data_IF_817258866427
#
_entry.id   IF_817258866427
#
_cell.length_a   1.000
_cell.length_b   1.000
_cell.length_c   1.000
_cell.angle_alpha   90.00
_cell.angle_beta   90.00
_cell.angle_gamma   90.00
#
_symmetry.space_group_name_H-M   'P 1'
#
loop_
_entity.id
_entity.type
_entity.pdbx_description
1 polymer ?
#
# COMPACT_ATOMS: atom_id res chain seq x y z
N UNK A 1 2.92 9.01 7.67
CA UNK A 1 1.70 8.16 8.46
C UNK A 1 2.43 7.52 9.91
N UNK A 2 1.23 7.40 10.64
CA UNK A 2 1.91 7.06 12.04
C UNK A 2 1.72 5.54 12.34
N UNK A 3 2.77 4.75 12.45
CA UNK A 3 2.72 3.80 13.10
C UNK A 3 2.84 3.32 14.87
N UNK A 4 1.62 2.97 15.48
CA UNK A 4 2.47 2.39 17.03
C UNK A 4 2.51 1.37 17.54
N UNK A 5 3.23 1.36 18.75
CA UNK A 5 3.85 -0.08 19.24
C UNK A 5 3.60 -0.20 21.05
N UNK A 6 3.84 -1.17 21.25
CA UNK A 6 3.63 -1.49 22.76
C UNK A 6 4.67 -2.38 23.07
N UNK A 7 5.79 -1.88 24.24
CA UNK A 7 6.88 -2.83 24.46
C UNK A 7 5.95 -3.42 25.61
N UNK A 8 5.98 -5.12 25.69
CA UNK A 8 5.32 -5.79 27.04
C UNK A 8 6.74 -6.71 27.55
N UNK A 9 6.11 -6.69 28.94
CA UNK A 9 7.64 -6.95 29.69
C UNK A 9 8.93 -6.45 30.02
N UNK A 10 9.82 -7.11 29.90
CA UNK A 10 11.29 -6.85 30.69
C UNK A 10 11.12 -5.58 31.94
N UNK A 11 12.88 -5.22 31.80
CA UNK A 11 13.18 -4.19 32.37
C UNK A 11 13.85 -3.21 31.84
N UNK A 12 13.04 -2.16 31.62
CA UNK A 12 13.96 -1.57 30.54
C UNK A 12 14.92 0.08 31.50
N UNK A 13 15.70 0.33 30.36
CA UNK A 13 15.48 1.04 29.26
C UNK A 13 15.14 0.31 28.13
N UNK A 14 14.60 0.90 27.04
CA UNK A 14 14.31 -0.13 25.72
C UNK A 14 14.62 1.29 24.92
N UNK A 15 15.60 0.60 23.93
CA UNK A 15 15.65 1.39 22.49
C UNK A 15 14.41 0.80 21.53
N UNK A 16 13.78 1.80 20.85
CA UNK A 16 13.26 0.90 19.69
C UNK A 16 13.44 1.99 18.59
N UNK A 17 13.24 1.69 17.09
CA UNK A 17 13.87 1.30 15.62
C UNK A 17 12.65 0.81 14.84
N UNK A 18 12.25 2.01 13.78
CA UNK A 18 11.39 1.31 12.96
C UNK A 18 12.47 0.89 11.17
N UNK A 19 12.12 -0.03 10.91
CA UNK A 19 12.99 -0.63 9.86
C UNK A 19 12.26 -1.62 8.53
N UNK A 20 13.31 -1.04 7.19
CA UNK A 20 12.36 -1.37 6.10
C UNK A 20 12.57 -2.68 5.79
N UNK A 21 11.81 -4.06 5.55
CA UNK A 21 12.30 -5.44 5.88
C UNK A 21 12.97 -6.01 4.51
N UNK A 22 12.94 -5.14 3.61
CA UNK A 22 13.29 -5.43 2.13
C UNK A 22 15.09 -5.00 2.20
N UNK A 23 15.64 -4.41 3.29
CA UNK A 23 16.84 -4.06 2.54
C UNK A 23 17.71 -3.88 4.39
N UNK A 24 17.03 -4.57 5.10
CA UNK A 24 16.79 -4.26 6.60
C UNK A 24 17.91 -2.98 7.45
N UNK A 25 16.74 -1.74 6.75
CA UNK A 25 17.65 -0.35 6.83
C UNK A 25 16.21 0.57 7.85
N UNK A 26 17.45 0.95 8.45
CA UNK A 26 16.20 2.29 9.49
C UNK A 26 15.73 3.24 8.81
N UNK A 27 14.58 3.15 9.14
CA UNK A 27 13.70 4.58 8.86
C UNK A 27 13.59 5.50 10.05
N UNK A 28 13.90 6.69 9.99
CA UNK A 28 13.82 7.50 11.01
C UNK A 28 14.77 7.22 11.99
N UNK A 29 14.33 7.91 12.75
CA UNK A 29 15.07 7.88 14.48
C UNK A 29 14.78 6.94 15.39
N UNK A 30 15.47 6.71 16.24
CA UNK A 30 15.57 5.83 17.43
C UNK A 30 14.79 6.71 18.81
N UNK A 31 14.01 5.70 18.73
CA UNK A 31 12.66 6.25 20.29
C UNK A 31 13.52 5.61 21.45
N UNK A 32 13.64 6.02 22.90
CA UNK A 32 13.82 5.51 23.86
C UNK A 32 12.35 5.43 24.71
N UNK A 33 12.31 3.90 25.11
CA UNK A 33 11.01 3.84 25.92
C UNK A 33 11.50 3.07 27.45
N UNK A 34 11.12 4.06 28.42
CA UNK A 34 11.51 3.86 29.71
C UNK A 34 11.52 3.40 30.72
N UNK A 35 10.19 2.47 30.09
CA UNK A 35 9.34 1.40 31.15
C UNK A 35 8.80 0.29 30.41
N UNK A 36 8.64 -0.88 30.56
CA UNK A 36 7.44 -1.69 30.58
C UNK A 36 6.26 -1.29 29.78
N UNK A 37 5.37 -1.86 28.78
CA UNK A 37 3.95 -1.50 29.01
C UNK A 37 4.00 0.31 28.15
N UNK A 38 5.14 0.37 28.15
CA UNK A 38 4.96 1.96 27.38
C UNK A 38 4.94 1.41 25.76
N UNK A 39 4.10 2.72 25.44
CA UNK A 39 3.79 2.66 23.90
C UNK A 39 4.71 3.83 22.86
N UNK A 40 5.30 3.79 22.06
CA UNK A 40 6.02 4.98 21.38
C UNK A 40 4.85 4.81 19.74
N UNK A 41 5.72 5.38 18.67
CA UNK A 41 4.99 5.90 17.49
C UNK A 41 6.25 6.31 16.66
N UNK A 42 6.11 5.79 15.46
CA UNK A 42 6.89 6.49 14.25
C UNK A 42 6.33 7.01 13.30
N UNK A 43 6.57 7.88 13.12
CA UNK A 43 5.63 8.80 11.51
C UNK A 43 6.99 8.43 10.47
N UNK A 44 6.56 7.98 9.17
CA UNK A 44 7.65 8.01 7.78
C UNK A 44 6.52 8.48 7.03
N UNK A 45 7.13 8.69 6.21
CA UNK A 45 6.96 9.12 4.50
C UNK A 45 6.56 7.46 3.63
N UNK A 46 5.10 7.47 3.72
CA UNK A 46 5.35 6.13 3.03
C UNK A 46 5.53 6.13 1.52
N UNK A 47 5.88 4.98 0.93
CA UNK A 47 5.98 4.64 -0.62
C UNK A 47 4.45 5.45 -1.45
N UNK A 48 5.56 6.06 -2.36
CA UNK A 48 4.57 6.54 -3.15
C UNK A 48 4.54 5.58 -5.04
N UNK A 49 5.24 5.11 -4.92
CA UNK A 49 4.99 3.84 -5.22
C UNK A 49 4.17 2.69 -5.48
N UNK A 50 3.70 2.19 -6.38
CA UNK A 50 2.91 0.95 -6.00
C UNK A 50 4.29 -0.53 -6.12
N UNK A 51 3.03 -1.03 -4.80
CA UNK A 51 3.76 -2.13 -4.39
C UNK A 51 3.63 -2.61 -3.10
N UNK A 52 4.13 -3.55 -2.98
CA UNK A 52 4.02 -4.35 -0.90
C UNK A 52 5.21 -4.32 -0.63
N UNK A 53 4.77 -3.31 0.30
CA UNK A 53 6.56 -3.32 1.37
C UNK A 53 6.08 -3.76 3.24
N UNK A 54 7.35 -4.04 3.55
CA UNK A 54 6.86 -4.71 5.09
C UNK A 54 8.13 -4.33 5.47
N UNK A 55 7.44 -3.69 6.97
CA UNK A 55 8.00 -2.88 7.70
C UNK A 55 8.05 -4.01 9.05
N UNK A 56 9.12 -3.78 10.16
CA UNK A 56 8.96 -4.30 11.17
C UNK A 56 9.84 -2.97 12.99
N UNK A 57 9.36 -3.14 13.66
CA UNK A 57 10.14 -2.68 14.42
C UNK A 57 11.22 -3.31 15.26
N UNK A 58 12.47 -3.28 15.15
CA UNK A 58 13.83 -3.77 15.95
C UNK A 58 13.89 -2.63 17.76
N UNK A 59 13.62 -3.57 18.88
CA UNK A 59 13.78 -2.92 20.48
C UNK A 59 15.02 -4.08 20.65
N UNK A 60 15.72 -2.74 21.61
CA UNK A 60 17.06 -3.57 21.99
C UNK A 60 16.33 -2.79 24.04
N UNK A 61 16.99 -4.13 23.97
CA UNK A 61 17.22 -3.64 26.04
C UNK A 61 18.22 -3.21 26.24
N UNK A 62 18.57 -2.13 26.68
CA UNK A 62 19.97 -1.19 27.23
C UNK A 62 20.24 -2.02 28.53
N UNK A 63 21.36 -2.96 28.45
CA UNK A 63 21.64 -3.80 29.97
C UNK A 63 21.71 -2.68 30.53
N UNK A 64 21.73 -1.80 30.78
CA UNK A 64 22.25 -1.12 32.09
C UNK A 64 21.77 -1.07 33.52
N UNK A 65 20.58 -1.16 33.09
CA UNK A 65 18.94 -1.01 34.88
C UNK A 65 19.13 -2.19 35.09
N UNK A 66 19.84 -3.40 34.32
CA UNK A 66 19.34 -5.08 35.14
C UNK A 66 20.45 -5.30 36.08
N UNK A 67 21.75 -4.61 36.34
CA UNK A 67 22.63 -5.07 37.27
C UNK A 67 23.11 -5.89 37.00
N UNK A 68 23.19 -6.66 35.90
CA UNK A 68 23.85 -7.61 35.40
C UNK A 68 25.18 -7.01 34.36
N UNK A 69 25.98 -8.06 34.07
CA UNK A 69 26.96 -8.19 32.95
C UNK A 69 26.98 -9.14 31.81
N UNK A 70 26.03 -9.04 31.49
CA UNK A 70 25.26 -9.69 29.85
C UNK A 70 25.77 -8.73 29.23
N UNK A 71 24.74 -9.32 27.62
CA UNK A 71 24.41 -8.61 26.33
C UNK A 71 23.56 -7.44 26.15
N UNK A 72 23.21 -6.64 25.60
CA UNK A 72 22.00 -6.11 25.13
C UNK A 72 21.21 -6.91 24.19
N UNK A 73 19.80 -7.33 24.56
CA UNK A 73 18.74 -7.78 23.84
C UNK A 73 18.37 -7.04 22.87
N UNK A 74 18.04 -7.99 21.62
CA UNK A 74 17.88 -7.57 20.47
C UNK A 74 15.96 -8.65 20.63
N UNK A 75 15.30 -7.61 19.87
CA UNK A 75 13.86 -8.10 19.59
C UNK A 75 13.51 -8.14 18.52
N UNK A 76 12.41 -7.79 17.78
CA UNK A 76 11.67 -7.87 16.92
C UNK A 76 10.08 -8.30 16.52
N UNK A 77 9.40 -6.91 16.00
CA UNK A 77 7.91 -7.63 16.02
C UNK A 77 7.58 -8.09 14.90
N UNK A 78 6.29 -8.79 15.03
CA UNK A 78 6.03 -9.55 13.73
C UNK A 78 5.92 -8.28 12.62
N UNK A 79 6.26 -8.21 11.28
CA UNK A 79 5.85 -8.29 10.18
C UNK A 79 4.79 -7.54 9.78
N UNK A 80 4.72 -5.79 9.85
CA UNK A 80 3.49 -5.04 9.12
C UNK A 80 3.85 -5.14 7.06
N UNK A 81 2.92 -5.60 6.95
CA UNK A 81 2.76 -5.26 5.60
C UNK A 81 1.70 -3.98 4.91
N UNK A 82 2.31 -3.20 4.35
CA UNK A 82 1.52 -1.81 3.44
C UNK A 82 1.27 -1.99 1.99
N UNK A 83 0.44 -2.05 1.33
CA UNK A 83 0.32 -2.24 0.04
C UNK A 83 -0.02 -0.68 -0.56
N UNK A 84 0.31 -0.48 -1.59
CA UNK A 84 -0.59 0.77 -2.55
C UNK A 84 -0.78 0.10 -3.50
N UNK A 85 -1.83 0.11 -3.94
CA UNK A 85 -2.46 -0.28 -5.20
C UNK A 85 -2.04 0.39 -6.47
N UNK A 86 -1.66 -0.24 -7.43
CA UNK A 86 -0.98 0.71 -8.82
C UNK A 86 -2.15 2.01 -9.04
N UNK A 87 -2.37 3.42 -9.22
CA UNK A 87 -2.96 4.00 -10.07
C UNK A 87 -3.74 3.61 -10.80
N UNK A 88 -5.16 3.70 -11.33
CA UNK A 88 -6.09 3.60 -12.49
C UNK A 88 -5.23 4.61 -13.42
N UNK A 89 -5.35 3.58 -14.60
CA UNK A 89 -4.58 4.04 -16.07
C UNK A 89 -6.08 4.55 -16.46
N UNK A 90 -5.90 5.56 -17.47
CA UNK A 90 -7.15 5.73 -18.12
C UNK A 90 -7.06 4.87 -19.41
N UNK A 91 -8.57 3.87 -19.59
CA UNK A 91 -8.72 2.80 -20.57
C UNK A 91 -8.94 2.91 -21.75
N UNK A 92 -8.21 2.34 -22.30
CA UNK A 92 -8.64 1.83 -23.84
C UNK A 92 -9.84 1.39 -24.41
N UNK A 93 -10.72 2.02 -25.34
CA UNK A 93 -11.51 1.69 -26.14
C UNK A 93 -11.52 1.34 -27.26
N UNK A 94 -12.18 0.15 -27.90
CA UNK A 94 -11.19 -0.48 -29.42
C UNK A 94 -13.10 -0.87 -29.90
N UNK A 95 -13.29 -0.78 -30.79
CA UNK A 95 -14.61 -1.18 -31.77
C UNK A 95 -13.97 -1.82 -32.81
N UNK A 96 -14.93 -3.14 -33.20
CA UNK A 96 -14.51 -4.23 -34.21
C UNK A 96 -15.22 -3.39 -35.49
N UNK A 97 -15.29 -2.61 -35.97
CA UNK A 97 -15.84 -1.60 -37.10
C UNK A 97 -16.14 -0.31 -36.38
N UNK A 98 -15.39 0.47 -37.89
CA UNK A 98 -15.67 2.06 -37.90
C UNK A 98 -16.93 2.45 -39.16
N UNK A 99 -18.09 1.34 -39.20
CA UNK A 99 -19.20 1.79 -40.12
C UNK A 99 -20.21 0.78 -39.47
N UNK A 100 -21.14 1.81 -39.32
CA UNK A 100 -22.24 1.56 -38.26
C UNK A 100 -23.60 1.30 -39.29
N UNK A 101 -23.77 0.55 -40.11
CA UNK A 101 -24.57 -0.04 -40.88
C UNK A 101 -25.84 -0.45 -40.12
N UNK A 102 -27.13 -1.01 -40.44
CA UNK A 102 -28.11 -1.19 -39.36
C UNK A 102 -28.06 -3.03 -39.72
N UNK A 103 -28.44 -3.66 -38.94
CA UNK A 103 -27.46 -4.76 -38.73
C UNK A 103 -26.44 -5.91 -38.57
N UNK A 104 -25.49 -4.76 -39.16
CA UNK A 104 -24.09 -5.09 -38.27
C UNK A 104 -23.86 -5.27 -36.82
N UNK A 105 -23.24 -6.09 -36.45
CA UNK A 105 -23.27 -6.48 -34.99
C UNK A 105 -21.63 -5.38 -34.34
N UNK A 106 -22.07 -4.41 -33.46
CA UNK A 106 -20.56 -3.49 -32.93
C UNK A 106 -20.21 -3.83 -31.14
N UNK A 107 -18.99 -4.41 -31.81
CA UNK A 107 -18.17 -5.07 -30.89
C UNK A 107 -17.38 -4.06 -29.80
N UNK A 108 -17.56 -3.80 -28.69
CA UNK A 108 -16.70 -2.93 -28.04
C UNK A 108 -15.67 -2.95 -26.67
N UNK A 109 -14.48 -2.97 -27.00
CA UNK A 109 -13.18 -3.92 -25.92
C UNK A 109 -12.77 -2.75 -25.28
N UNK A 110 -13.34 -2.86 -24.15
CA UNK A 110 -12.51 -2.20 -22.78
C UNK A 110 -11.38 -2.93 -22.25
N UNK A 111 -10.74 -2.45 -22.17
CA UNK A 111 -9.09 -2.56 -21.38
C UNK A 111 -8.55 -1.38 -20.30
N UNK A 112 -8.85 -1.82 -18.90
CA UNK A 112 -8.40 -1.12 -18.12
C UNK A 112 -7.54 -1.68 -17.38
N UNK A 113 -6.45 -0.69 -16.93
CA UNK A 113 -5.00 -0.94 -15.97
C UNK A 113 -5.00 -0.27 -15.25
N UNK A 114 -3.97 -1.51 -14.35
CA UNK A 114 -3.68 -0.23 -12.87
C UNK A 114 -5.06 -0.45 -11.95
N UNK A 115 -5.15 0.46 -11.05
CA UNK A 115 -6.29 0.12 -9.88
C UNK A 115 -6.26 -0.80 -9.53
N UNK A 116 -7.53 -1.33 -8.96
CA UNK A 116 -7.56 -2.57 -7.65
C UNK A 116 -9.07 -2.70 -8.54
N UNK A 117 -9.05 -4.02 -8.94
CA UNK A 117 -10.39 -4.80 -9.13
C UNK A 117 -11.44 -4.73 -8.04
N UNK A 118 -13.01 -4.87 -8.62
CA UNK A 118 -13.44 -4.36 -10.10
C UNK A 118 -13.38 -3.45 -10.56
N UNK A 119 -13.69 -3.58 -12.05
CA UNK A 119 -13.62 -2.33 -12.45
C UNK A 119 -15.72 -2.39 -13.25
N UNK A 120 -16.29 -0.96 -13.16
CA UNK A 120 -17.30 -0.87 -14.35
C UNK A 120 -16.92 0.14 -15.11
N UNK A 121 -17.53 0.40 -16.79
CA UNK A 121 -17.16 1.42 -17.87
C UNK A 121 -18.33 1.20 -18.37
N UNK A 122 -19.09 2.21 -19.26
CA UNK A 122 -19.89 2.17 -19.88
C UNK A 122 -19.22 2.83 -20.90
N UNK A 123 -19.61 2.28 -22.49
CA UNK A 123 -19.61 2.30 -23.55
C UNK A 123 -20.52 2.91 -24.28
N UNK A 124 -20.51 4.28 -24.54
CA UNK A 124 -20.99 4.91 -25.52
C UNK A 124 -20.59 5.34 -26.78
N UNK A 125 -20.99 5.09 -28.14
CA UNK A 125 -20.80 5.29 -29.27
C UNK A 125 -22.35 6.38 -29.60
N UNK A 126 -21.65 7.49 -30.47
CA UNK A 126 -22.20 8.73 -31.00
C UNK A 126 -22.41 8.60 -32.18
N UNK A 127 -23.21 9.21 -32.61
CA UNK A 127 -23.20 9.14 -34.64
C UNK A 127 -22.37 10.73 -34.50
N UNK A 128 -21.59 10.93 -35.65
CA UNK A 128 -20.68 11.99 -35.57
C UNK A 128 -21.26 13.18 -36.78
N UNK A 129 -22.32 13.11 -37.37
CA UNK A 129 -23.58 13.82 -37.86
C UNK A 129 -24.49 13.95 -37.12
N UNK A 130 -25.09 13.55 -36.51
CA UNK A 130 -25.99 14.08 -35.79
C UNK A 130 -26.12 14.32 -34.01
N UNK A 131 -25.10 13.68 -33.53
CA UNK A 131 -24.63 13.33 -32.25
C UNK A 131 -25.18 12.74 -31.56
N UNK A 132 -26.11 11.92 -31.99
CA UNK A 132 -27.12 10.84 -31.29
C UNK A 132 -26.43 9.70 -30.61
N UNK A 133 -27.02 9.07 -29.29
CA UNK A 133 -26.45 8.14 -29.10
C UNK A 133 -26.63 6.88 -30.00
N UNK A 134 -26.31 5.83 -30.44
CA UNK A 134 -26.32 4.84 -31.14
C UNK A 134 -26.29 3.64 -30.91
N UNK A 135 -24.84 3.09 -29.85
CA UNK A 135 -24.83 2.51 -29.14
C UNK A 135 -24.47 2.79 -27.47
N UNK A 136 -25.14 1.81 -26.72
CA UNK A 136 -24.71 1.71 -24.82
C UNK A 136 -24.59 0.64 -24.95
N UNK A 137 -23.40 0.26 -23.53
CA UNK A 137 -23.09 -1.25 -23.24
C UNK A 137 -22.92 -0.65 -21.85
N UNK A 138 -22.98 -1.42 -20.84
CA UNK A 138 -22.43 -1.34 -19.53
C UNK A 138 -21.72 -2.45 -20.01
N UNK A 139 -19.95 -2.64 -18.84
CA UNK A 139 -18.89 -3.39 -19.20
C UNK A 139 -19.22 -3.39 -17.11
N UNK A 140 -18.85 -4.57 -16.68
CA UNK A 140 -18.68 -5.02 -15.49
C UNK A 140 -17.68 -6.48 -15.11
#
# INVERSE_FOLDING_TARGET
MPLGFVIHNGIGPFTASFYSASNNTQIGSTQDIPTPDSSGSFTFNAPVTAGSYTYYIKGVDEETNNGGSGAAYDFQSQNAIYTISPALKAPTISISSNALDQGQPLEANVVVTGGTEPYSATVDVYSASSNALVYHNDVS
#
